data_IF_893664848930
#
_entry.id   IF_893664848930
#
_cell.length_a   1.000
_cell.length_b   1.000
_cell.length_c   1.000
_cell.angle_alpha   90.00
_cell.angle_beta   90.00
_cell.angle_gamma   90.00
#
_symmetry.space_group_name_H-M   'P 1'
#
loop_
_entity.id
_entity.type
_entity.pdbx_description
1 polymer ?
#
# COMPACT_ATOMS: atom_id res chain seq x y z
N UNK A 1 18.93 -8.05 4.83
CA UNK A 1 19.36 -7.81 6.30
C UNK A 1 17.86 -8.95 7.04
N UNK A 2 17.73 -9.77 7.48
CA UNK A 2 16.49 -9.96 8.89
C UNK A 2 16.86 -9.23 9.92
N UNK A 3 15.46 -8.30 10.25
CA UNK A 3 15.36 -7.83 11.27
C UNK A 3 14.88 -8.34 12.39
N UNK A 4 15.23 -8.14 13.83
CA UNK A 4 15.08 -9.02 14.94
C UNK A 4 13.82 -9.24 15.10
N UNK A 5 13.02 -10.51 15.18
CA UNK A 5 11.82 -10.44 16.37
C UNK A 5 10.94 -9.16 16.12
N UNK A 6 9.82 -9.91 14.60
CA UNK A 6 8.22 -9.35 14.63
C UNK A 6 7.79 -10.03 15.45
N UNK A 7 6.63 -9.49 16.71
CA UNK A 7 5.90 -10.19 17.46
C UNK A 7 4.97 -10.82 15.87
N UNK A 8 4.05 -11.87 17.05
CA UNK A 8 3.43 -13.10 16.19
C UNK A 8 2.23 -11.88 15.30
N UNK A 9 1.79 -11.17 16.21
CA UNK A 9 0.46 -9.85 15.62
C UNK A 9 1.65 -9.73 14.29
N UNK A 10 2.33 -8.81 14.16
CA UNK A 10 3.21 -8.89 12.98
C UNK A 10 3.57 -9.62 12.07
N UNK A 11 3.89 -10.85 12.56
CA UNK A 11 3.83 -11.51 11.81
C UNK A 11 2.66 -12.11 10.66
N UNK A 12 1.37 -12.11 11.51
CA UNK A 12 -0.19 -12.47 11.03
C UNK A 12 -0.39 -11.42 10.18
N UNK A 13 -0.08 -10.21 9.95
CA UNK A 13 -0.46 -8.81 9.69
C UNK A 13 0.72 -9.20 7.95
N UNK A 14 1.61 -9.29 8.27
CA UNK A 14 2.55 -9.80 6.91
C UNK A 14 1.55 -10.51 5.98
N UNK A 15 1.51 -12.01 7.25
CA UNK A 15 1.10 -13.29 5.74
C UNK A 15 -0.32 -12.20 5.30
N UNK A 16 -1.33 -11.84 6.18
CA UNK A 16 -2.84 -11.03 5.76
C UNK A 16 -2.20 -10.23 4.21
N UNK A 17 -1.20 -9.19 4.27
CA UNK A 17 -0.79 -8.64 3.24
C UNK A 17 -0.11 -9.53 2.05
N UNK A 18 0.46 -10.41 2.17
CA UNK A 18 0.78 -11.53 1.48
C UNK A 18 0.00 -12.13 0.55
N UNK A 19 -1.09 -12.62 1.08
CA UNK A 19 -2.33 -13.25 0.87
C UNK A 19 -2.94 -12.54 -0.08
N UNK A 20 -3.58 -11.11 0.44
CA UNK A 20 -4.71 -10.38 -0.12
C UNK A 20 -3.76 -8.62 -0.86
N UNK A 21 -4.30 -8.78 -2.05
CA UNK A 21 -3.70 -7.58 -2.97
C UNK A 21 -4.23 -6.49 -2.87
N UNK A 22 -6.05 -6.82 -3.28
CA UNK A 22 -6.50 -5.49 -3.18
C UNK A 22 -6.52 -4.70 -1.79
N UNK A 23 -6.47 -3.39 -1.80
CA UNK A 23 -6.92 -2.08 -0.75
C UNK A 23 -7.30 -1.25 -1.43
N UNK A 24 -7.48 -0.26 -0.66
CA UNK A 24 -8.11 0.77 -0.82
C UNK A 24 -6.77 2.06 -0.55
N UNK A 25 -6.41 2.78 -1.25
CA UNK A 25 -5.41 3.85 -0.70
C UNK A 25 -6.13 5.40 -1.06
N UNK A 26 -6.00 6.47 -0.30
CA UNK A 26 -6.35 7.78 0.30
C UNK A 26 -5.63 8.23 -0.04
N UNK A 27 -5.58 9.54 -0.94
CA UNK A 27 -4.54 10.44 -1.49
C UNK A 27 -5.43 11.67 -0.80
N UNK A 28 -4.62 13.06 -0.80
CA UNK A 28 -4.74 14.40 -0.50
C UNK A 28 -4.85 15.12 -1.99
N UNK A 29 -6.24 15.60 -2.22
CA UNK A 29 -5.84 16.43 -3.66
C UNK A 29 -6.30 17.72 -2.93
N UNK A 30 -5.76 18.33 -2.68
CA UNK A 30 -5.53 19.94 -1.76
C UNK A 30 -6.09 19.66 -0.61
N UNK A 31 -7.44 19.90 -0.12
CA UNK A 31 -8.10 19.28 1.01
C UNK A 31 -8.88 18.48 0.99
N UNK A 32 -9.61 17.55 -0.36
CA UNK A 32 -10.15 16.29 -0.48
C UNK A 32 -9.51 15.10 -0.56
N UNK A 33 -10.07 14.12 -0.09
CA UNK A 33 -9.80 13.46 0.28
C UNK A 33 -10.22 12.42 -1.11
N UNK A 34 -8.95 11.29 -1.37
CA UNK A 34 -9.34 10.91 -2.73
C UNK A 34 -9.42 9.39 -2.29
N UNK A 35 -10.40 8.26 -2.13
CA UNK A 35 -9.52 6.58 -2.44
C UNK A 35 -10.47 6.18 -3.37
N UNK A 36 -9.42 4.89 -3.95
CA UNK A 36 -9.63 4.15 -4.88
C UNK A 36 -9.26 2.82 -4.81
N UNK A 37 -9.72 1.41 -4.74
CA UNK A 37 -9.32 0.47 -4.89
C UNK A 37 -7.32 0.42 -5.49
N UNK A 38 -6.61 -0.17 -5.14
CA UNK A 38 -5.27 -0.63 -5.69
C UNK A 38 -4.59 -1.61 -5.50
N UNK A 39 -4.04 -2.32 -6.54
CA UNK A 39 -3.46 -3.14 -5.98
C UNK A 39 -1.86 -2.98 -5.44
N UNK A 40 -1.87 -3.74 -3.67
CA UNK A 40 -0.51 -3.33 -3.15
C UNK A 40 0.38 -4.85 -3.31
N UNK A 41 1.41 -4.57 -3.35
CA UNK A 41 2.66 -5.39 -3.54
C UNK A 41 3.40 -5.07 -2.40
N UNK A 42 4.00 -5.82 -1.60
CA UNK A 42 5.02 -5.96 -0.44
C UNK A 42 6.42 -6.97 -1.05
N UNK A 43 7.14 -6.09 -0.96
CA UNK A 43 8.61 -6.56 -1.67
C UNK A 43 9.79 -5.64 -0.90
N UNK A 44 10.68 -6.88 -0.77
CA UNK A 44 12.18 -5.96 0.07
C UNK A 44 11.70 -4.91 1.39
N UNK A 45 10.57 -5.19 2.03
CA UNK A 45 10.01 -4.58 3.26
C UNK A 45 9.12 -3.15 3.08
N UNK A 46 8.87 -2.99 2.00
CA UNK A 46 8.26 -2.21 1.14
C UNK A 46 7.04 -2.33 0.53
N UNK A 47 6.04 -0.97 0.42
CA UNK A 47 4.91 -1.66 0.16
C UNK A 47 4.59 -0.58 -1.22
N UNK A 48 4.24 -1.57 -2.36
CA UNK A 48 4.45 -0.72 -4.00
C UNK A 48 2.98 -0.92 -4.44
N UNK A 49 2.60 0.24 -5.04
CA UNK A 49 1.43 0.05 -6.17
C UNK A 49 1.95 0.79 -7.55
N UNK A 50 1.56 -0.20 -8.40
CA UNK A 50 1.84 0.05 -9.83
C UNK A 50 0.50 0.96 -10.23
N UNK A 51 1.05 2.24 -11.32
CA UNK A 51 -0.09 2.97 -11.77
C UNK A 51 1.10 3.79 -12.88
N UNK A 52 0.22 4.26 -13.61
CA UNK A 52 0.14 4.99 -14.89
C UNK A 52 0.68 6.53 -14.86
N UNK A 53 1.78 6.93 -15.00
CA UNK A 53 2.58 8.27 -14.89
C UNK A 53 1.43 9.46 -14.79
N UNK A 54 0.20 9.19 -15.65
CA UNK A 54 -0.63 10.24 -15.62
C UNK A 54 -1.57 10.02 -15.11
N UNK A 55 -1.67 9.36 -13.86
CA UNK A 55 -2.71 9.08 -13.33
C UNK A 55 -2.99 10.21 -11.92
N UNK A 56 -4.23 10.44 -11.95
CA UNK A 56 -4.19 11.61 -10.64
C UNK A 56 -3.83 11.61 -9.74
N UNK A 57 -3.61 10.18 -9.11
CA UNK A 57 -2.88 9.86 -7.61
C UNK A 57 -1.48 9.99 -7.65
N UNK A 58 -0.76 10.09 -8.95
CA UNK A 58 0.23 10.53 -9.05
C UNK A 58 1.21 11.59 -8.96
N UNK A 59 -0.05 12.87 -9.16
CA UNK A 59 0.23 14.48 -9.15
C UNK A 59 -0.30 14.65 -7.54
N UNK A 60 -1.58 13.53 -6.90
CA UNK A 60 -1.92 13.76 -5.50
C UNK A 60 -0.51 13.84 -4.78
N UNK A 61 0.14 12.54 -4.52
CA UNK A 61 1.07 12.02 -4.17
C UNK A 61 2.02 13.23 -4.29
N UNK A 62 2.80 13.50 -5.58
CA UNK A 62 3.37 14.61 -5.56
C UNK A 62 3.40 15.78 -4.98
N UNK A 63 2.26 16.13 -4.90
CA UNK A 63 1.72 17.54 -4.16
C UNK A 63 1.78 17.33 -2.72
N UNK A 64 1.37 16.07 -2.21
CA UNK A 64 1.29 15.81 -0.85
C UNK A 64 1.19 14.20 -0.57
N UNK A 65 2.02 13.66 -0.36
CA UNK A 65 3.01 12.28 0.38
C UNK A 65 2.01 11.69 0.98
N UNK A 66 1.13 12.13 1.87
CA UNK A 66 0.56 11.55 2.94
C UNK A 66 -0.58 10.40 2.40
N UNK A 67 -0.89 9.40 2.86
CA UNK A 67 -1.88 8.38 2.22
C UNK A 67 -1.93 7.50 3.46
N UNK A 68 -3.12 6.96 3.23
CA UNK A 68 -3.55 6.01 3.83
C UNK A 68 -4.06 5.01 3.21
N UNK A 69 -3.92 3.66 3.61
CA UNK A 69 -4.31 2.11 3.28
C UNK A 69 -5.36 1.59 4.48
N UNK A 70 -6.22 1.12 3.62
CA UNK A 70 -6.93 0.23 4.38
C UNK A 70 -7.23 -1.07 3.50
N UNK A 71 -7.06 -1.69 3.67
CA UNK A 71 -6.91 -3.90 3.28
C UNK A 71 -8.28 -4.21 4.25
N UNK A 72 -9.23 -4.71 3.80
CA UNK A 72 -10.42 -5.50 4.28
C UNK A 72 -9.98 -6.64 4.60
N UNK A 73 -10.30 -7.34 5.56
CA UNK A 73 -10.38 -8.78 5.83
C UNK A 73 -11.86 -9.28 5.65
N UNK A 74 -11.48 -10.50 5.44
CA UNK A 74 -12.78 -11.75 5.54
C UNK A 74 -12.37 -12.93 5.72
N UNK A 75 -13.00 -13.98 6.83
CA UNK A 75 -12.21 -15.08 7.06
C UNK A 75 -13.54 -15.48 7.66
N UNK A 76 -13.78 -16.98 7.00
CA UNK A 76 -14.86 -17.24 8.30
C UNK A 76 -16.28 -16.91 8.02
N UNK A 77 -17.00 -15.88 7.43
CA UNK A 77 -17.45 -14.95 7.73
C UNK A 77 -17.56 -14.11 8.66
N UNK A 78 -16.46 -13.80 9.42
CA UNK A 78 -15.64 -12.46 10.08
C UNK A 78 -15.26 -11.78 8.90
N UNK A 79 -15.45 -10.17 9.15
CA UNK A 79 -15.05 -9.06 8.63
C UNK A 79 -14.21 -8.34 9.51
N UNK A 80 -13.27 -7.26 9.02
CA UNK A 80 -12.16 -6.91 9.25
C UNK A 80 -11.61 -5.92 8.85
N UNK A 81 -10.19 -5.03 9.50
CA UNK A 81 -9.40 -4.40 7.94
C UNK A 81 -8.07 -4.43 8.76
N UNK A 82 -6.85 -4.45 8.37
CA UNK A 82 -5.69 -3.60 8.36
C UNK A 82 -5.44 -2.48 7.98
N UNK A 83 -5.11 -1.65 8.52
CA UNK A 83 -4.93 0.12 8.13
C UNK A 83 -3.77 0.29 9.03
N UNK A 84 -2.83 0.91 7.60
CA UNK A 84 -1.47 1.45 8.23
C UNK A 84 -2.18 3.36 7.17
N UNK A 85 -1.17 4.16 8.07
CA UNK A 85 -1.16 5.48 7.55
C UNK A 85 0.31 5.82 7.52
N UNK A 86 0.40 6.35 6.28
CA UNK A 86 2.48 7.20 5.79
C UNK A 86 2.08 8.09 4.58
N UNK A 87 3.65 7.92 3.87
CA UNK A 87 4.04 8.80 3.08
C UNK A 87 4.67 7.66 1.95
N UNK A 88 4.12 8.39 1.20
CA UNK A 88 4.21 7.63 -0.70
C UNK A 88 5.38 8.66 -1.46
N UNK A 89 6.21 7.62 -2.02
CA UNK A 89 6.88 9.07 -2.88
C UNK A 89 7.18 7.96 -4.17
N UNK A 90 6.99 8.84 -5.19
CA UNK A 90 6.50 8.32 -6.54
C UNK A 90 8.07 8.26 -7.01
N UNK A 91 8.65 6.75 -7.53
CA UNK A 91 9.34 5.61 -8.27
C UNK A 91 9.58 5.91 -9.16
N UNK A 92 10.24 5.99 -10.29
CA UNK A 92 10.29 5.92 -11.59
C UNK A 92 11.23 5.25 -12.05
N UNK A 93 12.09 4.69 -11.64
CA UNK A 93 13.52 3.63 -11.98
C UNK A 93 12.99 2.29 -12.81
N UNK A 94 13.35 2.01 -13.88
CA UNK A 94 12.78 1.06 -14.30
C UNK A 94 13.60 -0.69 -13.93
N UNK A 95 14.43 -0.31 -13.43
CA UNK A 95 15.27 -1.32 -12.93
C UNK A 95 14.16 -2.54 -11.87
N UNK A 96 13.97 -1.39 -10.76
CA UNK A 96 13.11 -1.79 -9.65
C UNK A 96 11.59 -2.34 -10.33
N UNK A 97 11.17 -1.13 -11.28
CA UNK A 97 9.80 -1.58 -11.69
C UNK A 97 9.75 -3.51 -12.33
N UNK A 98 10.73 -3.59 -12.50
CA UNK A 98 11.01 -5.53 -13.14
C UNK A 98 10.44 -6.47 -11.58
N UNK A 99 11.05 -5.65 -10.21
CA UNK A 99 10.53 -6.30 -9.29
C UNK A 99 9.80 -6.56 -7.94
N UNK A 100 9.12 -5.47 -9.05
CA UNK A 100 7.71 -4.65 -8.33
C UNK A 100 6.61 -5.71 -9.14
N UNK A 101 6.47 -6.11 -10.28
CA UNK A 101 5.32 -6.87 -11.10
C UNK A 101 5.77 -8.49 -11.51
#
# INVERSE_FOLDING_TARGET
MARTNDSSLQQEIYAWLKANQYAYLATCDKKQPRVRPVVLFYIDDRFWVVTFSGDSKVQQIADNGAIEVCLPLTEAGHTGYIRFSGNARIWRDQTEKREAM
#
